data_IF_506057631211
#
_entry.id   IF_506057631211
#
_cell.length_a   1.000
_cell.length_b   1.000
_cell.length_c   1.000
_cell.angle_alpha   90.00
_cell.angle_beta   90.00
_cell.angle_gamma   90.00
#
_symmetry.space_group_name_H-M   'P 1'
#
loop_
_entity.id
_entity.type
_entity.pdbx_description
1 polymer ?
#
# COMPACT_ATOMS: atom_id res chain seq x y z
N UNK A 1 -0.67 -19.31 8.44
CA UNK A 1 -1.01 -18.14 7.71
C UNK A 1 -2.06 -17.34 7.79
N UNK A 2 -2.49 -16.48 8.00
CA UNK A 2 -3.86 -16.03 8.04
C UNK A 2 -4.27 -16.04 6.55
N UNK A 3 -4.82 -16.11 5.58
CA UNK A 3 -5.57 -15.96 4.40
C UNK A 3 -6.39 -14.72 4.20
N UNK A 4 -6.16 -13.44 3.31
CA UNK A 4 -6.23 -12.18 3.49
C UNK A 4 -7.17 -12.28 1.91
N UNK A 5 -8.41 -11.67 1.73
CA UNK A 5 -9.60 -11.61 0.73
C UNK A 5 -8.66 -10.29 -0.07
N UNK A 6 -9.16 -10.20 -1.82
CA UNK A 6 -8.77 -8.97 -2.50
C UNK A 6 -9.14 -7.76 -1.71
N UNK A 7 -10.33 -7.87 -1.79
CA UNK A 7 -11.17 -6.90 -0.36
C UNK A 7 -10.27 -6.43 0.77
N UNK A 8 -10.02 -7.32 1.91
CA UNK A 8 -8.70 -6.88 3.24
C UNK A 8 -7.83 -6.61 2.97
N UNK A 9 -7.15 -6.98 1.77
CA UNK A 9 -5.95 -6.32 0.63
C UNK A 9 -6.57 -5.01 0.32
N UNK A 10 -7.56 -4.56 -0.23
CA UNK A 10 -7.90 -3.37 -0.59
C UNK A 10 -7.65 -2.14 -0.12
N UNK A 11 -6.83 -1.46 -0.07
CA UNK A 11 -6.26 -0.04 0.97
C UNK A 11 -6.96 1.45 0.23
N UNK A 12 -8.02 1.88 0.95
CA UNK A 12 -7.77 3.18 0.80
C UNK A 12 -7.76 4.58 1.00
N UNK A 13 -6.73 4.32 2.37
CA UNK A 13 -6.36 4.96 3.25
C UNK A 13 -4.91 5.24 2.76
N UNK A 14 -4.34 6.20 3.38
CA UNK A 14 -3.05 6.70 3.21
C UNK A 14 -2.22 6.02 4.08
N UNK A 15 -0.96 5.42 3.91
CA UNK A 15 -0.11 4.83 5.04
C UNK A 15 0.80 5.84 5.35
N UNK A 16 0.81 6.56 6.83
CA UNK A 16 1.94 7.58 7.04
C UNK A 16 2.29 7.31 9.00
N UNK A 17 3.25 7.06 9.07
CA UNK A 17 3.64 7.05 9.99
C UNK A 17 3.74 5.87 10.95
N UNK A 18 3.49 4.56 10.01
CA UNK A 18 2.70 3.27 10.68
C UNK A 18 1.38 3.28 11.08
N UNK A 19 0.44 3.97 10.34
CA UNK A 19 -0.86 4.37 10.22
C UNK A 19 -1.71 4.59 9.31
N UNK A 20 -2.85 3.94 9.14
CA UNK A 20 -4.10 4.77 7.94
C UNK A 20 -4.57 5.74 8.27
N UNK A 21 -4.52 6.32 7.58
CA UNK A 21 -5.45 8.07 7.51
C UNK A 21 -5.89 8.82 6.41
N UNK A 22 -7.13 9.23 6.85
CA UNK A 22 -7.53 9.90 5.70
C UNK A 22 -7.31 11.43 5.49
N UNK A 23 -7.54 12.08 4.79
CA UNK A 23 -7.15 13.11 4.00
C UNK A 23 -7.28 13.93 4.97
N UNK A 24 -6.79 15.12 5.70
CA UNK A 24 -7.65 16.12 6.36
C UNK A 24 -8.64 17.12 6.35
N UNK A 25 -8.78 17.23 5.15
CA UNK A 25 -9.52 17.95 4.17
C UNK A 25 -10.52 17.18 4.03
N UNK A 26 -10.73 15.85 4.23
CA UNK A 26 -11.48 14.33 3.72
C UNK A 26 -11.31 14.40 2.17
N UNK A 27 -10.71 14.88 1.24
CA UNK A 27 -10.72 14.72 -0.06
C UNK A 27 -10.47 13.25 -0.64
N UNK A 28 -10.80 13.19 -1.62
CA UNK A 28 -10.32 11.55 -2.35
C UNK A 28 -10.61 11.88 -3.46
N UNK A 29 -9.63 11.00 -4.26
CA UNK A 29 -10.17 10.74 -5.40
C UNK A 29 -10.67 9.23 -6.20
N UNK A 30 -11.38 9.24 -6.98
CA UNK A 30 -11.77 7.78 -7.86
C UNK A 30 -10.40 6.98 -8.17
N UNK A 31 -10.21 5.93 -8.07
CA UNK A 31 -9.86 4.90 -8.90
C UNK A 31 -10.86 3.85 -9.60
N UNK A 32 -10.43 4.18 -11.18
CA UNK A 32 -11.53 3.25 -12.33
C UNK A 32 -11.03 2.14 -12.55
N UNK A 33 -11.62 1.21 -12.82
CA UNK A 33 -11.49 -0.21 -13.88
C UNK A 33 -11.08 0.94 -15.30
N UNK A 34 -10.22 0.47 -15.76
CA UNK A 34 -10.06 1.10 -16.70
C UNK A 34 -10.90 0.49 -18.31
N UNK A 35 -10.82 -1.14 -17.64
CA UNK A 35 -11.98 -2.06 -18.55
C UNK A 35 -13.19 -1.52 -19.08
N UNK A 36 -13.55 -0.92 -18.01
CA UNK A 36 -15.30 -1.18 -18.09
C UNK A 36 -15.52 0.61 -17.20
N UNK A 37 -14.46 1.20 -17.90
CA UNK A 37 -15.15 3.16 -16.50
C UNK A 37 -15.72 3.20 -14.83
N UNK A 38 -15.52 1.85 -14.29
CA UNK A 38 -16.21 1.71 -13.28
C UNK A 38 -15.39 2.05 -12.61
N UNK A 39 -15.92 2.59 -11.04
CA UNK A 39 -15.29 2.86 -9.95
C UNK A 39 -15.01 1.79 -8.96
N UNK A 40 -13.90 1.57 -8.78
CA UNK A 40 -13.16 0.78 -7.90
C UNK A 40 -13.25 0.98 -6.04
N UNK A 41 -12.47 2.36 -6.04
CA UNK A 41 -12.14 2.62 -4.98
C UNK A 41 -12.02 4.14 -5.08
N UNK A 42 -12.85 4.90 -3.84
CA UNK A 42 -12.29 6.62 -3.53
C UNK A 42 -11.18 6.28 -2.52
N UNK A 43 -10.05 6.73 -3.07
CA UNK A 43 -8.63 6.65 -2.18
C UNK A 43 -8.69 8.09 -1.92
N UNK A 44 -7.41 8.27 -0.44
CA UNK A 44 -7.09 9.36 0.17
C UNK A 44 -6.11 10.60 -0.86
N UNK A 45 -6.74 11.57 -0.60
CA UNK A 45 -5.89 12.69 -1.43
C UNK A 45 -4.87 13.54 -0.61
N UNK A 46 -4.31 13.06 -0.10
CA UNK A 46 -3.59 13.27 0.86
C UNK A 46 -2.25 15.01 0.38
N UNK A 47 -3.15 16.01 1.12
CA UNK A 47 -2.23 17.10 0.56
C UNK A 47 -0.63 17.89 1.69
N UNK A 48 -0.22 18.69 0.81
CA UNK A 48 0.86 18.96 1.31
C UNK A 48 2.03 19.13 2.87
N UNK A 49 0.77 19.35 3.45
CA UNK A 49 0.83 19.38 5.01
C UNK A 49 0.61 17.71 5.91
N UNK A 50 -0.02 17.13 5.49
CA UNK A 50 0.38 15.47 6.05
C UNK A 50 1.80 15.01 4.80
N UNK A 51 1.95 14.84 4.11
CA UNK A 51 3.12 14.69 3.55
C UNK A 51 4.35 15.65 3.96
N UNK A 52 4.48 17.26 4.82
CA UNK A 52 5.38 17.01 5.74
C UNK A 52 5.68 16.39 6.37
N UNK A 53 4.53 16.36 7.21
CA UNK A 53 4.28 15.57 8.53
C UNK A 53 4.48 13.72 8.63
N UNK A 54 4.57 12.80 7.00
CA UNK A 54 4.90 12.00 6.66
C UNK A 54 6.78 12.41 6.72
N UNK A 55 7.35 13.30 5.66
CA UNK A 55 8.67 13.08 5.70
C UNK A 55 9.54 13.49 7.21
N UNK A 56 8.51 14.65 7.87
CA UNK A 56 9.30 14.29 9.43
C UNK A 56 9.41 13.40 10.14
N UNK A 57 8.22 12.10 9.96
CA UNK A 57 8.21 10.99 10.79
C UNK A 57 9.07 9.64 10.04
N UNK A 58 9.15 9.73 8.66
CA UNK A 58 10.13 9.08 8.15
C UNK A 58 11.76 9.60 8.21
N UNK A 59 11.94 10.57 8.35
CA UNK A 59 13.39 10.98 9.55
C UNK A 59 13.70 10.68 11.08
N UNK A 60 12.37 10.64 11.33
CA UNK A 60 12.91 10.12 12.59
C UNK A 60 12.54 9.00 12.66
N UNK A 61 12.03 7.71 11.90
CA UNK A 61 12.14 6.44 11.82
C UNK A 61 13.64 6.02 11.48
N UNK A 62 14.51 6.84 10.05
CA UNK A 62 15.62 6.55 10.38
C UNK A 62 16.61 6.54 11.49
N UNK A 63 16.30 7.25 12.52
CA UNK A 63 17.49 7.79 13.54
C UNK A 63 17.59 5.98 13.86
N UNK A 64 16.58 5.51 14.38
CA UNK A 64 16.61 4.03 14.84
C UNK A 64 16.80 3.12 13.68
N UNK A 65 16.02 3.07 12.24
CA UNK A 65 16.50 2.19 11.30
C UNK A 65 17.84 1.62 10.82
N UNK A 66 18.74 2.85 10.90
CA UNK A 66 19.67 3.00 10.55
C UNK A 66 20.99 2.51 11.35
N UNK A 67 20.79 2.14 12.80
CA UNK A 67 20.96 1.27 13.44
C UNK A 67 20.69 -0.10 13.60
N UNK A 68 19.77 -0.79 12.85
CA UNK A 68 19.74 -1.95 12.44
C UNK A 68 20.99 -2.82 12.09
N UNK A 69 21.18 -3.86 12.24
CA UNK A 69 22.16 -4.73 11.11
C UNK A 69 21.39 -5.52 9.74
N UNK A 70 22.63 -5.81 8.71
CA UNK A 70 22.45 -5.92 7.31
C UNK A 70 21.15 -7.28 7.49
N UNK A 71 21.61 -8.42 8.79
CA UNK A 71 21.05 -9.59 9.47
C UNK A 71 18.90 -9.17 9.64
N UNK A 72 19.19 -8.01 10.62
CA UNK A 72 17.79 -7.56 10.98
C UNK A 72 17.24 -7.00 10.06
N UNK A 73 17.15 -6.05 8.96
CA UNK A 73 16.81 -5.68 7.74
C UNK A 73 16.33 -6.59 7.08
N UNK A 74 17.45 -7.96 6.85
CA UNK A 74 17.21 -9.06 5.89
C UNK A 74 15.65 -9.76 6.34
N UNK A 75 15.85 -10.27 7.36
CA UNK A 75 14.89 -10.75 8.17
C UNK A 75 13.48 -9.88 7.74
N UNK A 76 13.40 -8.86 8.15
CA UNK A 76 11.92 -8.11 8.37
C UNK A 76 11.67 -8.28 6.31
N UNK A 77 12.85 -7.73 5.64
CA UNK A 77 12.29 -8.11 3.79
C UNK A 77 11.86 -9.36 3.42
N UNK A 78 12.43 -10.39 4.19
CA UNK A 78 12.29 -12.19 3.60
C UNK A 78 10.81 -12.05 4.18
N UNK A 79 10.42 -11.70 5.22
CA UNK A 79 8.92 -11.41 5.73
C UNK A 79 7.99 -10.90 4.96
N UNK A 80 8.42 -9.94 4.53
CA UNK A 80 7.60 -9.05 3.24
C UNK A 80 7.58 -9.92 2.23
N UNK A 81 8.27 -10.80 1.82
CA UNK A 81 8.44 -11.08 0.58
C UNK A 81 7.72 -12.56 0.68
N UNK A 82 7.68 -13.30 1.62
CA UNK A 82 6.79 -14.29 2.64
C UNK A 82 5.50 -14.16 2.50
N UNK A 83 5.30 -13.28 2.72
CA UNK A 83 3.57 -12.19 2.41
C UNK A 83 2.88 -12.03 1.12
N UNK A 84 4.08 -11.12 0.34
CA UNK A 84 3.52 -11.40 -0.81
C UNK A 84 3.78 -12.34 -1.90
N UNK A 85 4.13 -13.39 -1.75
CA UNK A 85 4.33 -14.54 -2.05
C UNK A 85 2.97 -15.15 -1.68
N UNK A 86 2.61 -15.45 -0.79
CA UNK A 86 1.37 -15.74 -0.09
C UNK A 86 0.01 -15.50 -0.43
N UNK A 87 0.26 -14.18 -1.14
CA UNK A 87 -1.19 -13.32 -1.55
C UNK A 87 -0.85 -12.83 -2.59
N UNK A 88 0.15 -13.56 -3.49
CA UNK A 88 0.02 -13.41 -4.70
C UNK A 88 -0.97 -13.24 -5.73
N UNK A 89 -2.22 -13.86 -6.04
CA UNK A 89 -3.07 -14.36 -6.61
C UNK A 89 -3.73 -13.09 -6.29
N UNK A 90 -4.30 -12.36 -4.79
CA UNK A 90 -5.46 -11.36 -4.58
C UNK A 90 -4.46 -10.02 -5.04
N UNK A 91 -3.10 -10.07 -4.43
CA UNK A 91 -2.62 -8.75 -5.56
C UNK A 91 -2.31 -8.84 -6.80
N UNK A 92 -2.96 -9.63 -7.53
CA UNK A 92 -2.85 -9.79 -8.91
C UNK A 92 -4.17 -8.92 -9.52
N UNK A 93 -5.43 -9.64 -8.68
CA UNK A 93 -6.37 -9.18 -8.94
C UNK A 93 -6.21 -7.75 -8.73
N UNK A 94 -6.22 -7.16 -7.57
CA UNK A 94 -5.64 -5.51 -7.71
C UNK A 94 -5.60 -4.86 -8.44
N UNK A 95 -3.91 -5.34 -9.07
CA UNK A 95 -3.56 -4.99 -9.83
C UNK A 95 -4.06 -5.04 -11.44
N UNK A 96 -4.77 -5.86 -11.74
CA UNK A 96 -5.19 -5.97 -12.81
C UNK A 96 -6.64 -5.39 -13.19
N UNK A 97 -7.35 -5.15 -11.48
CA UNK A 97 -8.58 -4.56 -11.52
C UNK A 97 -8.20 -2.76 -11.84
N UNK A 98 -6.66 -2.12 -11.37
CA UNK A 98 -6.68 -0.70 -11.38
C UNK A 98 -6.13 -0.65 -12.54
N UNK A 99 -5.52 -1.57 -13.36
CA UNK A 99 -3.83 -1.11 -14.50
C UNK A 99 -4.64 -1.48 -15.71
N UNK A 100 -5.66 -2.66 -15.43
CA UNK A 100 -5.88 -3.55 -17.17
C UNK A 100 -5.16 -4.62 -17.47
N UNK A 101 -3.99 -5.20 -17.51
CA UNK A 101 -3.40 -5.71 -17.57
C UNK A 101 -3.93 -7.59 -17.42
N UNK A 102 -2.99 -7.97 -18.14
CA UNK A 102 -4.32 -9.25 -18.02
C UNK A 102 -3.43 -10.68 -16.77
N UNK A 103 -4.39 -11.06 -16.02
CA UNK A 103 -4.32 -11.62 -14.72
C UNK A 103 -2.81 -12.11 -14.77
N UNK A 104 -2.27 -13.05 -16.02
CA UNK A 104 -1.61 -13.67 -16.29
C UNK A 104 0.00 -13.00 -16.02
N UNK A 105 -0.14 -11.65 -16.00
CA UNK A 105 1.32 -10.79 -16.65
C UNK A 105 1.11 -9.89 -14.98
N UNK A 106 -0.42 -9.77 -14.44
CA UNK A 106 -0.19 -9.25 -12.64
C UNK A 106 0.60 -10.29 -11.77
N UNK A 107 0.54 -11.46 -12.04
CA UNK A 107 1.04 -12.84 -11.51
C UNK A 107 2.70 -12.51 -11.53
#
# INVERSE_FOLDING_TARGET
MRKYTQEELLATKACLNGKWVDSRDRKTFPVLDPATGKEIAQCADIGPEQVAEGILGARKAFDSWKKTTAKERSQILRRWHELQIAHQEELAQLMSMEQGRPITEAR
#
